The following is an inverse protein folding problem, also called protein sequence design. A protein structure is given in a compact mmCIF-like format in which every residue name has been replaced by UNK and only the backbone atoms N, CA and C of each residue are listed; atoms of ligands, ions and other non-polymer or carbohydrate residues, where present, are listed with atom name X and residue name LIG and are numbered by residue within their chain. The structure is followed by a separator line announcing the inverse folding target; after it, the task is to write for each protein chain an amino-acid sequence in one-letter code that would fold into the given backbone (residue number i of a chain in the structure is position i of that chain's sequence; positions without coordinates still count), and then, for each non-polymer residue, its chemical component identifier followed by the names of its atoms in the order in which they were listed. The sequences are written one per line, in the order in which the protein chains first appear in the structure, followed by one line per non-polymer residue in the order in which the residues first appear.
data_IF_467723065679
#
_entry.id   IF_467723065679
#
_cell.length_a   1.000
_cell.length_b   1.000
_cell.length_c   1.000
_cell.angle_alpha   90.00
_cell.angle_beta   90.00
_cell.angle_gamma   90.00
#
_symmetry.space_group_name_H-M   'P 1'
#
loop_
_entity.id
_entity.type
_entity.pdbx_description
1 polymer ?
#
# COMPACT_ATOMS: atom_id res chain seq x y z
N UNK A 1 -16.93 -4.42 6.44
CA UNK A 1 -15.73 -5.53 6.32
C UNK A 1 -14.37 -4.86 7.28
N UNK A 2 -14.47 -3.98 7.92
CA UNK A 2 -13.64 -3.66 9.12
C UNK A 2 -14.71 -4.23 10.31
N UNK A 3 -15.16 -4.58 10.12
CA UNK A 3 -16.04 -5.14 11.15
C UNK A 3 -16.02 -6.59 11.94
N UNK A 4 -14.73 -7.13 12.06
CA UNK A 4 -14.61 -8.11 12.66
C UNK A 4 -13.78 -7.94 14.03
N UNK A 5 -14.66 -8.84 15.17
CA UNK A 5 -14.02 -7.99 16.96
C UNK A 5 -12.70 -8.04 16.44
N UNK A 6 -11.96 -8.88 16.05
CA UNK A 6 -10.04 -8.81 15.58
C UNK A 6 -9.46 -7.71 15.41
N UNK A 7 -9.86 -7.52 14.22
CA UNK A 7 -9.53 -6.17 13.47
C UNK A 7 -9.59 -5.31 13.92
N UNK A 8 -10.61 -4.81 14.90
CA UNK A 8 -10.74 -3.86 15.56
C UNK A 8 -9.73 -3.61 17.00
N UNK A 9 -9.60 -4.85 18.05
CA UNK A 9 -8.71 -4.73 18.67
C UNK A 9 -7.33 -4.41 18.14
N UNK A 10 -6.80 -5.21 17.28
CA UNK A 10 -5.75 -4.91 16.59
C UNK A 10 -5.58 -3.35 16.57
N UNK A 11 -6.44 -2.73 15.53
CA UNK A 11 -6.08 -1.34 15.35
C UNK A 11 -6.60 -0.35 16.69
N UNK A 12 -7.34 -0.52 17.22
CA UNK A 12 -7.43 0.12 18.57
C UNK A 12 -7.26 -0.50 20.24
N UNK A 13 -6.66 -1.05 20.45
CA UNK A 13 -6.22 -2.19 21.36
C UNK A 13 -4.80 -1.68 21.48
N UNK A 14 -4.34 -1.55 23.39
CA UNK A 14 -3.58 -1.13 23.60
C UNK A 14 -1.92 -2.48 23.37
N UNK A 15 -0.82 -1.91 23.43
CA UNK A 15 0.17 -3.06 23.31
C UNK A 15 0.50 -3.58 24.47
N UNK A 16 0.58 -5.17 24.74
CA UNK A 16 0.55 -5.47 25.92
C UNK A 16 2.20 -5.10 26.98
N UNK A 17 2.95 -5.10 26.11
CA UNK A 17 4.01 -5.00 26.14
C UNK A 17 4.14 -3.56 27.51
N UNK A 18 4.75 -3.54 28.94
CA UNK A 18 4.70 -2.29 29.46
C UNK A 18 5.49 -1.77 29.72
N UNK A 19 6.94 -2.45 28.95
CA UNK A 19 7.98 -1.41 28.87
C UNK A 19 8.48 -0.02 27.73
N UNK A 20 7.53 -0.92 26.50
CA UNK A 20 7.11 -0.04 25.64
C UNK A 20 6.01 1.15 25.46
N UNK A 21 5.43 0.62 26.01
CA UNK A 21 4.28 1.47 27.28
C UNK A 21 5.16 2.73 27.40
N UNK A 22 5.79 2.67 28.37
CA UNK A 22 6.38 3.62 29.24
C UNK A 22 7.20 4.10 28.62
N UNK A 23 8.93 3.60 28.04
CA UNK A 23 9.19 4.21 27.24
C UNK A 23 8.78 5.31 26.18
N UNK A 24 7.88 5.03 25.42
CA UNK A 24 7.28 5.56 24.13
C UNK A 24 5.99 6.47 24.57
N UNK A 25 5.63 6.63 25.82
CA UNK A 25 4.41 6.70 26.16
C UNK A 25 3.95 8.38 25.38
N UNK A 26 4.57 9.36 25.30
CA UNK A 26 4.10 10.65 24.78
C UNK A 26 4.29 10.65 23.28
N UNK A 27 5.05 9.90 22.82
CA UNK A 27 4.87 9.19 21.43
C UNK A 27 3.68 9.02 20.78
N UNK A 28 3.34 7.91 21.88
CA UNK A 28 2.03 6.99 21.64
C UNK A 28 1.09 7.28 21.67
N UNK A 29 0.55 8.42 22.63
CA UNK A 29 -0.50 9.45 23.25
C UNK A 29 -0.83 10.35 21.99
N UNK A 30 0.56 10.79 21.31
CA UNK A 30 0.30 11.89 20.12
C UNK A 30 -0.11 11.19 19.31
N UNK A 31 0.56 9.95 19.05
CA UNK A 31 -0.33 9.18 17.66
C UNK A 31 -1.64 8.60 17.39
N UNK A 32 -1.83 8.31 18.54
CA UNK A 32 -3.06 8.04 19.39
C UNK A 32 -4.00 9.07 19.29
N UNK A 33 -3.64 10.06 19.38
CA UNK A 33 -4.44 11.52 19.39
C UNK A 33 -4.53 11.96 17.82
N UNK A 34 -3.32 11.97 17.21
CA UNK A 34 -3.22 12.70 15.65
C UNK A 34 -4.49 11.54 14.83
N UNK A 35 -3.62 9.67 14.78
CA UNK A 35 -4.29 9.14 14.05
C UNK A 35 -5.54 8.07 14.15
N UNK A 36 -5.88 8.30 15.75
CA UNK A 36 -6.94 7.13 16.37
C UNK A 36 -5.99 6.03 16.53
N UNK A 37 -4.90 5.58 15.94
CA UNK A 37 -4.59 4.21 15.89
C UNK A 37 -3.57 4.01 16.95
N UNK A 38 -3.68 2.80 17.80
CA UNK A 38 -2.74 2.61 18.99
C UNK A 38 -1.14 1.99 18.68
N UNK A 39 -0.33 1.78 19.19
CA UNK A 39 1.06 1.37 19.00
C UNK A 39 0.64 -0.04 18.93
N UNK A 40 0.89 -1.04 17.96
CA UNK A 40 0.30 -2.46 18.07
C UNK A 40 1.63 -2.85 17.83
N UNK A 41 1.86 -4.30 19.04
CA UNK A 41 2.96 -5.32 19.08
C UNK A 41 3.15 -6.78 18.18
N UNK A 42 3.99 -7.59 18.25
CA UNK A 42 3.92 -8.48 17.12
C UNK A 42 4.12 -8.42 15.70
N UNK A 43 5.09 -7.65 15.43
CA UNK A 43 5.39 -7.01 13.96
C UNK A 43 6.72 -7.59 13.87
N UNK A 44 7.04 -7.96 12.66
CA UNK A 44 8.57 -8.07 12.12
C UNK A 44 8.38 -6.92 11.14
N UNK A 45 9.36 -6.30 10.80
CA UNK A 45 9.48 -5.02 9.52
C UNK A 45 11.58 -5.49 9.25
N UNK A 46 10.84 -6.09 8.17
CA UNK A 46 12.21 -5.62 6.69
C UNK A 46 12.74 -4.03 6.04
N UNK A 47 13.63 -3.31 6.86
CA UNK A 47 13.93 -2.41 6.17
C UNK A 47 14.84 -2.55 4.41
N UNK A 48 14.06 -2.01 3.86
CA UNK A 48 14.52 -2.17 2.56
C UNK A 48 15.05 -0.99 1.60
N UNK A 49 16.36 -1.15 1.31
CA UNK A 49 17.15 -0.05 1.08
C UNK A 49 17.64 -0.50 -0.21
N UNK A 50 17.46 -1.81 -1.10
CA UNK A 50 17.40 -2.06 -2.44
C UNK A 50 16.02 -1.87 -3.19
N UNK A 51 15.99 -1.30 -4.22
CA UNK A 51 14.42 -1.39 -5.26
C UNK A 51 14.89 -2.13 -5.78
N UNK A 52 16.05 -3.05 -6.06
CA UNK A 52 15.68 -4.95 -6.47
C UNK A 52 15.60 -5.40 -5.75
N UNK A 53 15.93 -5.67 -4.57
CA UNK A 53 15.19 -6.56 -3.54
C UNK A 53 13.95 -5.91 -2.72
N UNK A 54 13.26 -4.95 -3.19
CA UNK A 54 11.67 -4.65 -3.60
C UNK A 54 11.02 -5.43 -4.41
N UNK A 55 10.99 -5.35 -5.48
CA UNK A 55 11.13 -5.45 -6.56
C UNK A 55 10.34 -6.89 -6.43
N UNK A 56 11.76 -7.62 -6.19
CA UNK A 56 11.96 -9.50 -5.75
C UNK A 56 10.73 -10.04 -4.89
N UNK A 57 10.90 -9.27 -3.75
CA UNK A 57 10.17 -9.56 -3.02
C UNK A 57 8.44 -9.26 -2.78
N UNK A 58 8.16 -7.59 -3.54
CA UNK A 58 6.92 -7.35 -3.67
C UNK A 58 6.49 -8.50 -4.56
N UNK A 59 6.94 -9.31 -6.03
CA UNK A 59 6.23 -9.83 -7.08
C UNK A 59 6.50 -11.40 -6.14
N UNK A 60 7.31 -11.69 -5.30
CA UNK A 60 7.23 -13.22 -4.42
C UNK A 60 5.99 -13.20 -4.07
N UNK A 61 5.39 -11.96 -2.67
CA UNK A 61 3.82 -12.04 -1.67
C UNK A 61 3.23 -12.30 -3.31
N UNK A 62 3.10 -11.40 -3.75
CA UNK A 62 2.15 -10.99 -4.96
C UNK A 62 1.67 -12.19 -5.65
N UNK A 63 2.91 -13.50 -5.73
CA UNK A 63 2.73 -14.43 -6.64
C UNK A 63 1.66 -15.18 -5.41
N UNK A 64 2.06 -15.16 -4.45
CA UNK A 64 1.83 -16.04 -3.02
C UNK A 64 0.42 -15.71 -2.89
N UNK A 65 -0.19 -14.45 -3.43
CA UNK A 65 -1.67 -13.99 -2.77
C UNK A 65 -2.51 -15.04 -2.67
N UNK A 66 -3.71 -15.20 -1.90
CA UNK A 66 -4.87 -15.98 -2.64
C UNK A 66 -6.17 -15.54 -2.30
N UNK A 67 -6.47 -14.10 -1.05
CA UNK A 67 -7.39 -13.86 -0.59
C UNK A 67 -7.64 -12.27 -1.39
N UNK A 68 -6.88 -11.32 -1.08
CA UNK A 68 -6.90 -9.90 -1.54
C UNK A 68 -5.68 -9.73 -1.64
N UNK A 69 -5.34 -8.22 -2.68
CA UNK A 69 -4.37 -7.31 -3.26
C UNK A 69 -4.89 -6.27 -2.55
N UNK A 70 -4.55 -5.22 -2.13
CA UNK A 70 -4.74 -3.91 -1.91
C UNK A 70 -3.55 -3.46 -2.38
N UNK A 71 -3.56 -2.07 -3.24
CA UNK A 71 -1.85 -1.86 -4.32
C UNK A 71 -2.71 -0.30 -4.45
N UNK A 72 -1.76 0.70 -3.91
CA UNK A 72 -2.03 2.12 -3.51
C UNK A 72 -0.70 2.81 -3.91
N UNK A 73 -0.53 3.58 -4.91
CA UNK A 73 0.82 4.32 -5.57
C UNK A 73 0.41 5.58 -5.78
N UNK A 74 1.46 6.16 -5.74
CA UNK A 74 1.60 7.77 -6.37
C UNK A 74 1.72 7.92 -7.91
N UNK A 75 3.14 7.17 -8.09
CA UNK A 75 3.62 6.68 -9.37
C UNK A 75 3.36 5.26 -9.70
N UNK A 76 2.86 5.09 -10.66
CA UNK A 76 3.54 3.60 -11.31
C UNK A 76 3.50 3.90 -12.82
N UNK A 77 4.59 3.77 -12.90
CA UNK A 77 5.59 4.24 -14.67
C UNK A 77 4.95 3.27 -15.60
N UNK A 78 4.71 3.53 -16.66
CA UNK A 78 5.19 2.50 -17.58
C UNK A 78 6.37 2.46 -18.28
N UNK A 79 7.09 1.47 -17.66
CA UNK A 79 8.12 0.60 -17.89
C UNK A 79 8.31 -1.23 -17.84
N UNK A 80 9.47 -1.73 -17.94
CA UNK A 80 9.41 -2.93 -17.70
C UNK A 80 8.56 -3.83 -16.19
N UNK A 81 9.39 -3.00 -15.07
CA UNK A 81 9.43 -3.28 -13.97
C UNK A 81 7.84 -3.07 -13.45
N UNK A 82 6.88 -1.75 -13.90
CA UNK A 82 5.83 -1.90 -13.72
C UNK A 82 5.03 -2.75 -14.52
N UNK A 83 5.44 -2.70 -15.57
CA UNK A 83 4.50 -3.89 -16.98
C UNK A 83 4.49 -5.43 -16.07
N UNK A 84 5.78 -5.77 -15.32
CA UNK A 84 5.56 -7.29 -14.59
C UNK A 84 4.45 -7.03 -13.53
N UNK A 85 4.66 -5.94 -12.91
CA UNK A 85 3.86 -5.71 -11.74
C UNK A 85 2.47 -6.20 -12.17
N UNK A 86 2.04 -5.12 -13.53
CA UNK A 86 0.30 -5.01 -13.81
C UNK A 86 0.43 -6.59 -14.18
N UNK A 87 1.04 -7.01 -15.00
CA UNK A 87 0.55 -8.55 -15.52
C UNK A 87 -0.17 -9.05 -14.49
N UNK A 88 1.09 -9.61 -13.19
CA UNK A 88 0.92 -10.14 -12.09
C UNK A 88 -0.15 -9.87 -11.23
N UNK A 89 -0.66 -8.52 -11.40
CA UNK A 89 -1.98 -8.11 -10.51
C UNK A 89 -2.89 -8.73 -11.50
N UNK A 90 -2.94 -8.75 -12.81
CA UNK A 90 -4.38 -9.18 -13.57
C UNK A 90 -4.11 -10.44 -13.85
N UNK A 91 -3.16 -11.29 -13.47
CA UNK A 91 -3.14 -12.80 -13.64
C UNK A 91 -4.11 -12.95 -12.48
N UNK A 92 -3.64 -12.46 -10.64
CA UNK A 92 -4.45 -12.63 -9.50
C UNK A 92 -5.59 -12.22 -9.47
N UNK A 93 -5.78 -11.24 -9.95
CA UNK A 93 -7.30 -11.12 -10.47
C UNK A 93 -8.41 -12.16 -11.38
N UNK A 94 -7.37 -12.91 -12.32
CA UNK A 94 -8.23 -13.33 -12.59
C UNK A 94 -8.47 -14.99 -12.44
N UNK A 95 -7.05 -15.25 -11.55
CA UNK A 95 -7.38 -16.65 -10.74
C UNK A 95 -8.11 -16.33 -9.08
N UNK A 96 -9.21 -15.39 -9.46
CA UNK A 96 -10.22 -15.00 -8.65
C UNK A 96 -10.04 -14.14 -7.35
N UNK A 97 -7.81 -13.77 -6.92
CA UNK A 97 -7.73 -13.10 -6.11
C UNK A 97 -8.70 -11.41 -6.07
N UNK A 98 -9.20 -11.03 -4.98
CA UNK A 98 -9.84 -9.78 -5.05
C UNK A 98 -8.72 -8.42 -4.91
N UNK A 99 -8.18 -7.73 -6.32
CA UNK A 99 -7.70 -6.59 -6.54
C UNK A 99 -8.03 -5.84 -6.73
N UNK A 100 -7.87 -4.78 -5.60
CA UNK A 100 -7.68 -3.14 -5.30
C UNK A 100 -6.92 -2.37 -5.85
N UNK A 101 -6.81 -1.79 -6.87
CA UNK A 101 -5.56 -0.46 -7.42
C UNK A 101 -6.07 0.84 -7.08
N UNK A 102 -5.44 1.73 -6.20
CA UNK A 102 -5.60 2.94 -6.65
C UNK A 102 -3.95 3.88 -6.78
N UNK A 103 -4.56 4.54 -7.75
CA UNK A 103 -3.65 5.53 -8.25
C UNK A 103 -3.71 6.78 -8.45
N UNK A 104 -3.17 7.86 -8.08
CA UNK A 104 -3.00 8.83 -8.31
C UNK A 104 -2.87 9.55 -9.69
N UNK A 105 -4.08 10.25 -9.92
CA UNK A 105 -4.71 10.45 -11.31
C UNK A 105 -3.89 11.35 -11.78
N UNK A 106 -3.20 12.76 -11.13
CA UNK A 106 -2.21 13.71 -11.91
C UNK A 106 -0.72 13.05 -12.18
N UNK A 107 -0.20 12.35 -11.30
CA UNK A 107 1.17 12.11 -11.43
C UNK A 107 1.23 11.47 -12.43
N UNK A 108 0.00 10.41 -12.37
CA UNK A 108 -0.21 9.38 -14.06
C UNK A 108 -0.88 9.75 -15.17
N UNK A 109 -0.43 11.19 -15.57
CA UNK A 109 -1.48 11.68 -16.80
C UNK A 109 -0.80 11.35 -17.90
N UNK A 110 0.45 11.01 -18.40
CA UNK A 110 1.13 10.86 -19.54
C UNK A 110 0.67 9.30 -19.53
N UNK A 111 -0.11 8.39 -18.39
CA UNK A 111 -0.48 7.07 -18.87
C UNK A 111 -1.78 7.42 -19.54
N UNK A 112 -1.62 6.63 -20.49
CA UNK A 112 -3.05 6.29 -21.86
C UNK A 112 -4.10 5.22 -20.62
N UNK A 113 -5.11 6.32 -21.13
CA UNK A 113 -6.35 5.19 -20.20
C UNK A 113 -6.40 3.78 -20.45
N UNK A 114 -5.87 3.53 -21.51
CA UNK A 114 -5.86 2.11 -21.96
C UNK A 114 -4.81 1.09 -21.39
N UNK A 115 -4.24 1.49 -20.60
CA UNK A 115 -3.54 0.95 -19.60
C UNK A 115 -4.14 0.52 -18.40
N UNK A 116 -4.93 1.22 -17.46
CA UNK A 116 -5.62 0.72 -16.58
C UNK A 116 -6.98 -0.07 -17.52
N UNK A 117 -7.29 0.17 -18.40
CA UNK A 117 -8.81 -0.70 -18.96
C UNK A 117 -8.34 -1.78 -19.01
N UNK A 118 -7.22 -2.30 -19.16
CA UNK A 118 -6.56 -3.93 -19.78
C UNK A 118 -6.84 -4.21 -18.01
N UNK A 119 -6.40 -3.90 -17.27
CA UNK A 119 -6.51 -4.13 -15.63
C UNK A 119 -8.27 -4.16 -15.11
N UNK A 120 -9.06 -3.71 -15.17
CA UNK A 120 -10.11 -3.92 -15.52
C UNK A 120 -11.01 -4.59 -15.85
N UNK A 121 -10.61 -5.05 -17.42
CA UNK A 121 -10.78 -5.88 -18.16
C UNK A 121 -10.53 -7.40 -17.25
N UNK A 122 -9.67 -7.43 -16.69
CA UNK A 122 -9.24 -8.72 -16.31
C UNK A 122 -9.55 -8.66 -14.54
N UNK A 123 -10.59 -8.17 -13.94
CA UNK A 123 -10.91 -8.31 -12.94
C UNK A 123 -10.28 -7.48 -12.06
N UNK A 124 -9.23 -6.31 -12.13
CA UNK A 124 -8.55 -5.66 -11.23
C UNK A 124 -9.96 -4.27 -10.87
N UNK A 125 -10.18 -4.33 -9.87
CA UNK A 125 -10.98 -2.65 -9.07
C UNK A 125 -9.84 -1.36 -8.99
N UNK A 126 -10.38 -0.89 -10.04
CA UNK A 126 -9.18 0.12 -10.42
C UNK A 126 -9.44 1.73 -10.19
N UNK A 127 -9.26 2.37 -9.03
CA UNK A 127 -9.83 3.72 -8.88
C UNK A 127 -8.95 4.70 -8.56
N UNK A 128 -9.31 5.88 -9.50
CA UNK A 128 -8.24 6.91 -9.17
C UNK A 128 -8.76 7.79 -8.08
N UNK A 129 -7.40 8.36 -7.19
CA UNK A 129 -7.86 9.09 -6.12
C UNK A 129 -8.10 10.37 -6.34
N UNK A 130 -7.53 11.11 -7.53
CA UNK A 130 -8.24 12.53 -7.60
C UNK A 130 -9.29 12.52 -8.88
N UNK A 131 -10.29 13.14 -7.85
CA UNK A 131 -11.91 13.47 -8.59
C UNK A 131 -11.05 14.46 -10.67
N UNK A 132 -11.71 13.97 -11.25
CA UNK A 132 -11.25 14.25 -12.63
C UNK A 132 -11.57 16.08 -12.82
N UNK A 133 -12.70 16.38 -11.92
CA UNK A 133 -13.63 17.71 -11.98
C UNK A 133 -12.56 18.68 -11.62
N UNK A 134 -11.34 18.58 -11.66
CA UNK A 134 -9.90 19.04 -11.45
C UNK A 134 -10.13 21.13 -11.78
N UNK A 135 -11.11 21.31 -12.45
CA UNK A 135 -11.10 22.76 -12.38
C UNK A 135 -11.37 23.75 -11.11
N UNK A 136 -11.98 23.19 -10.06
CA UNK A 136 -11.36 23.40 -8.83
C UNK A 136 -10.35 23.84 -8.57
N UNK A 137 -9.47 24.84 -9.16
CA UNK A 137 -7.86 25.27 -8.62
C UNK A 137 -7.68 25.05 -7.16
N UNK A 138 -8.66 24.38 -6.18
CA UNK A 138 -8.29 24.93 -4.54
C UNK A 138 -8.21 23.21 -4.54
N UNK A 139 -8.36 22.09 -5.21
CA UNK A 139 -8.09 20.91 -4.91
C UNK A 139 -6.67 20.21 -5.79
N UNK A 140 -6.31 21.01 -6.64
CA UNK A 140 -4.71 20.83 -7.15
C UNK A 140 -3.86 20.38 -6.53
N UNK A 141 -3.85 20.84 -5.10
CA UNK A 141 -2.94 20.13 -4.55
C UNK A 141 -2.66 18.96 -3.47
N UNK A 142 -4.48 18.51 -3.49
CA UNK A 142 -4.65 17.73 -3.02
C UNK A 142 -4.12 16.64 -3.32
N UNK A 143 -3.32 15.48 -3.10
CA UNK A 143 -2.48 14.55 -3.65
C UNK A 143 -2.18 13.31 -2.54
N UNK A 144 -2.40 11.91 -3.45
CA UNK A 144 -2.54 10.95 -2.57
C UNK A 144 -0.52 10.73 -3.09
N UNK A 145 -0.16 10.59 -1.87
CA UNK A 145 1.57 10.39 -2.41
C UNK A 145 2.14 9.23 -1.18
N UNK A 146 0.57 8.45 -0.68
CA UNK A 146 0.59 6.95 -0.32
C UNK A 146 1.25 6.07 -0.90
N UNK A 147 2.14 5.13 -0.42
CA UNK A 147 2.57 3.95 -1.41
C UNK A 147 2.40 2.72 0.27
N UNK A 148 1.48 1.88 -0.81
CA UNK A 148 0.43 1.37 0.47
C UNK A 148 0.50 -0.15 -0.31
N UNK A 149 0.81 -1.14 -0.25
CA UNK A 149 0.51 -2.21 -0.60
C UNK A 149 -0.19 -3.26 0.49
N UNK A 150 -0.99 -4.02 0.53
CA UNK A 150 -1.52 -4.92 1.40
C UNK A 150 -1.94 -6.48 1.21
N UNK A 151 -1.13 -7.84 1.26
CA UNK A 151 -1.52 -8.73 0.85
C UNK A 151 -1.76 -9.20 1.72
N UNK A 152 -3.46 -10.21 1.54
CA UNK A 152 -3.94 -11.31 2.21
C UNK A 152 -4.16 -10.72 3.80
N UNK A 153 -4.71 -9.62 4.25
CA UNK A 153 -4.17 -8.82 5.86
C UNK A 153 -3.02 -9.15 6.19
N UNK A 154 -2.06 -9.83 5.78
CA UNK A 154 -1.01 -10.43 6.44
C UNK A 154 0.36 -9.69 6.08
N UNK A 155 0.77 -9.20 5.15
CA UNK A 155 2.07 -9.11 4.36
C UNK A 155 1.64 -7.16 3.91
N UNK A 156 2.40 -6.33 4.75
CA UNK A 156 2.34 -5.11 4.47
C UNK A 156 3.34 -4.03 3.89
N UNK A 157 3.13 -3.22 2.88
CA UNK A 157 4.41 -2.53 2.15
C UNK A 157 4.10 -1.22 2.85
N UNK A 158 4.84 -0.18 2.71
CA UNK A 158 4.84 0.99 3.01
C UNK A 158 6.59 1.59 2.71
N UNK A 159 6.37 2.94 2.52
CA UNK A 159 7.97 3.46 2.30
C UNK A 159 8.09 5.21 1.01
N UNK A 160 9.25 4.97 0.84
CA UNK A 160 9.74 5.81 -0.43
C UNK A 160 9.40 5.71 -1.67
N UNK A 161 9.95 4.12 -1.90
CA UNK A 161 10.02 3.69 -3.14
C UNK A 161 8.43 3.99 -3.80
N UNK A 162 8.28 3.74 -5.03
CA UNK A 162 6.87 4.11 -6.12
C UNK A 162 7.20 2.83 -7.00
N UNK A 163 7.17 2.71 -8.02
CA UNK A 163 6.74 1.39 -8.93
C UNK A 163 7.50 2.21 -10.09
N UNK A 164 8.41 1.73 -10.21
CA UNK A 164 9.07 1.81 -11.83
C UNK A 164 10.70 1.58 -12.03
N UNK A 165 10.99 1.56 -12.72
CA UNK A 165 12.52 1.00 -13.12
C UNK A 165 13.53 1.99 -12.57
N UNK A 166 13.38 3.14 -12.46
CA UNK A 166 13.89 4.17 -11.88
C UNK A 166 14.12 3.98 -10.40
N UNK A 167 13.22 3.93 -9.95
CA UNK A 167 13.14 3.58 -8.27
C UNK A 167 13.63 2.09 -7.82
N UNK A 168 13.41 1.07 -8.39
CA UNK A 168 13.71 -0.48 -8.82
C UNK A 168 15.71 -0.38 -8.89
N UNK A 169 16.05 0.65 -9.58
CA UNK A 169 17.46 0.37 -10.36
C UNK A 169 18.55 1.74 -10.22
N UNK A 170 17.94 2.99 -10.19
CA UNK A 170 18.30 3.79 -10.04
C UNK A 170 18.61 4.70 -9.15
N UNK A 171 17.75 4.74 -8.48
CA UNK A 171 17.22 5.69 -6.99
C UNK A 171 17.73 5.06 -6.22
N UNK A 172 17.79 6.44 -5.05
CA UNK A 172 18.13 5.84 -3.74
C UNK A 172 16.89 5.66 -2.56
N UNK A 173 16.51 5.04 -2.08
CA UNK A 173 14.86 5.22 -1.34
C UNK A 173 15.03 4.44 -0.39
N UNK A 174 14.00 4.14 0.61
CA UNK A 174 13.91 3.70 1.65
C UNK A 174 12.24 2.94 1.58
N UNK A 175 12.14 1.65 1.91
CA UNK A 175 10.75 0.80 1.89
C UNK A 175 10.59 0.15 2.98
N UNK A 176 10.04 -0.29 3.37
CA UNK A 176 9.47 -1.29 4.28
C UNK A 176 8.61 -2.52 3.82
N UNK A 177 8.94 -3.74 4.32
CA UNK A 177 7.64 -4.92 4.32
C UNK A 177 7.52 -5.28 5.76
N UNK A 178 6.24 -5.33 5.93
CA UNK A 178 5.58 -5.52 7.08
C UNK A 178 5.13 -6.79 7.62
N UNK A 179 4.83 -7.82 8.66
CA UNK A 179 4.32 -8.70 9.21
C UNK A 179 3.40 -8.72 10.49
N UNK A 180 2.91 -9.10 10.76
CA UNK A 180 1.91 -9.19 11.77
C UNK A 180 0.81 -7.67 11.78
N UNK A 181 0.57 -7.43 13.46
CA UNK A 181 -0.67 -7.10 13.68
C UNK A 181 -0.84 -5.29 13.10
N UNK A 182 0.63 -4.86 12.64
CA UNK A 182 0.43 -3.54 12.05
C UNK A 182 0.03 -3.38 10.31
N UNK A 183 -0.05 -4.24 9.81
CA UNK A 183 -0.72 -4.78 8.72
C UNK A 183 -2.35 -4.36 8.72
N UNK A 184 -2.79 -4.01 9.82
CA UNK A 184 -3.66 -4.24 9.84
C UNK A 184 -4.23 -2.54 9.95
N UNK A 185 -3.62 -1.71 10.55
CA UNK A 185 -3.22 0.12 9.98
C UNK A 185 -2.98 0.41 8.86
N UNK A 186 -2.18 -0.49 7.89
CA UNK A 186 -2.03 -0.03 6.51
C UNK A 186 -3.24 -0.36 5.63
N UNK A 187 -3.90 -1.75 5.87
CA UNK A 187 -5.37 -1.78 5.84
C UNK A 187 -6.27 -0.86 5.63
N UNK A 188 -6.52 -0.68 7.15
CA UNK A 188 -7.43 0.17 7.21
C UNK A 188 -7.17 1.91 6.84
N UNK A 189 -5.95 2.32 6.28
CA UNK A 189 -5.75 3.95 5.56
C UNK A 189 -5.80 3.34 4.30
N UNK A 190 -5.98 2.15 3.76
CA UNK A 190 -6.28 1.98 2.37
C UNK A 190 -7.93 1.80 2.58
N UNK A 191 -8.39 1.51 3.33
CA UNK A 191 -10.07 1.42 2.77
C UNK A 191 -10.86 2.69 2.83
#
# INVERSE_FOLDING_TARGET
ELADGRTRELLFGDTKEKEVRERYRSLSRLLKKDSGLTVCDNNEIEIITSGERKLEALINDLKAAKHHIHFEYFYFLKDDSSRRIKELLMQKAREGVKVRFIHENIANITIWPGYYNEMKKAGVEVVKFTDPNIFLLSKFNYRDHRKIVVIDGKIGYTGGMNIGDDYFFRWRDTHMRITGNAVAALQYSFL
#
